data_IF_136737651841
#
_entry.id   IF_136737651841
#
_cell.length_a   1.000
_cell.length_b   1.000
_cell.length_c   1.000
_cell.angle_alpha   90.00
_cell.angle_beta   90.00
_cell.angle_gamma   90.00
#
_symmetry.space_group_name_H-M   'P 1'
#
loop_
_entity.id
_entity.type
_entity.pdbx_description
1 polymer ?
#
# COMPACT_ATOMS: atom_id res chain seq x y z
N UNK A 1 -21.54 -2.12 23.75
CA UNK A 1 -21.84 -2.70 22.34
C UNK A 1 -21.08 -3.95 23.46
N UNK A 2 -21.82 -5.37 22.87
CA UNK A 2 -22.36 -6.45 23.98
C UNK A 2 -20.72 -7.50 23.72
N UNK A 3 -20.12 -7.88 24.84
CA UNK A 3 -18.37 -8.16 24.68
C UNK A 3 -18.25 -9.78 24.05
N UNK A 4 -19.74 -10.56 24.23
CA UNK A 4 -19.97 -11.90 23.49
C UNK A 4 -19.13 -11.88 22.18
N UNK A 5 -19.98 -11.07 21.06
CA UNK A 5 -19.38 -10.29 19.57
C UNK A 5 -18.29 -10.47 19.20
N UNK A 6 -17.15 -9.77 19.93
CA UNK A 6 -16.45 -9.42 19.90
C UNK A 6 -15.37 -10.75 19.66
N UNK A 7 -15.51 -11.56 21.05
CA UNK A 7 -15.13 -12.79 21.58
C UNK A 7 -15.09 -13.82 20.42
N UNK A 8 -16.46 -14.21 20.06
CA UNK A 8 -17.35 -14.88 18.86
C UNK A 8 -16.33 -14.87 17.35
N UNK A 9 -16.39 -13.67 17.05
CA UNK A 9 -16.16 -12.94 15.97
C UNK A 9 -14.37 -12.60 15.55
N UNK A 10 -13.95 -12.75 16.87
CA UNK A 10 -12.27 -12.49 16.63
C UNK A 10 -12.12 -11.21 16.12
N UNK A 11 -13.08 -10.15 16.65
CA UNK A 11 -12.85 -8.91 15.72
C UNK A 11 -11.94 -8.44 16.78
N UNK A 12 -10.86 -7.59 15.21
CA UNK A 12 -9.62 -6.41 15.79
C UNK A 12 -10.51 -5.10 15.10
N UNK A 13 -9.93 -4.19 16.40
CA UNK A 13 -10.39 -2.47 15.70
C UNK A 13 -9.20 -2.18 15.12
N UNK A 14 -9.74 -1.34 14.22
CA UNK A 14 -8.50 -0.58 13.87
C UNK A 14 -9.25 1.09 13.55
N UNK A 15 -8.32 1.90 14.39
CA UNK A 15 -8.71 3.17 14.02
C UNK A 15 -8.37 3.99 12.66
N UNK A 16 -9.29 4.58 11.85
CA UNK A 16 -9.06 5.04 10.38
C UNK A 16 -8.91 6.35 10.92
N UNK A 17 -8.23 7.13 9.47
CA UNK A 17 -7.58 8.54 9.95
C UNK A 17 -8.50 9.45 9.93
N UNK A 18 -10.18 8.88 9.83
CA UNK A 18 -11.26 10.06 9.96
C UNK A 18 -11.49 9.90 10.97
N UNK A 19 -10.66 9.30 12.14
CA UNK A 19 -11.08 8.59 13.75
C UNK A 19 -12.56 7.82 13.83
N UNK A 20 -12.60 7.44 12.58
CA UNK A 20 -13.81 6.22 12.95
C UNK A 20 -13.35 4.59 13.27
N UNK A 21 -13.81 4.02 13.97
CA UNK A 21 -13.29 2.71 14.40
C UNK A 21 -13.93 1.40 13.41
N UNK A 22 -13.05 1.29 12.55
CA UNK A 22 -13.15 -0.28 11.57
C UNK A 22 -12.98 -1.43 12.22
N UNK A 23 -13.65 -2.27 12.49
CA UNK A 23 -14.95 -3.17 12.94
C UNK A 23 -13.89 -5.21 11.58
N UNK A 24 -13.26 -5.43 11.87
CA UNK A 24 -12.50 -6.56 10.99
C UNK A 24 -12.60 -7.87 11.65
N UNK A 25 -13.77 -8.75 10.87
CA UNK A 25 -14.09 -10.10 11.62
C UNK A 25 -13.04 -10.89 10.80
N UNK A 26 -12.24 -11.53 12.17
CA UNK A 26 -11.19 -12.34 11.60
C UNK A 26 -10.65 -13.68 11.61
N UNK A 27 -9.87 -14.48 11.12
CA UNK A 27 -10.86 -15.78 10.90
C UNK A 27 -10.09 -16.66 12.46
N UNK A 28 -9.31 -16.21 13.07
CA UNK A 28 -9.26 -16.55 14.50
C UNK A 28 -8.13 -15.40 15.43
N UNK A 29 -8.29 -15.91 16.60
CA UNK A 29 -8.27 -14.84 17.41
C UNK A 29 -6.51 -13.76 17.25
N UNK A 30 -5.84 -14.97 16.51
CA UNK A 30 -4.34 -14.01 16.36
C UNK A 30 -3.94 -13.78 14.96
N UNK A 31 -5.21 -14.23 14.06
CA UNK A 31 -4.97 -13.80 12.65
C UNK A 31 -4.18 -12.30 12.50
N UNK A 32 -3.33 -12.76 11.49
CA UNK A 32 -3.56 -11.00 10.68
C UNK A 32 -4.74 -10.90 9.87
N UNK A 33 -4.65 -9.48 9.77
CA UNK A 33 -5.86 -9.42 8.61
C UNK A 33 -5.66 -9.34 7.21
N UNK A 34 -6.57 -10.22 6.90
CA UNK A 34 -6.39 -10.90 5.33
C UNK A 34 -7.12 -10.36 4.83
N UNK A 35 -7.23 -10.85 2.98
CA UNK A 35 -7.90 -9.96 2.12
C UNK A 35 -9.73 -11.44 2.47
N UNK A 36 -10.26 -10.82 2.20
CA UNK A 36 -11.89 -11.90 2.12
C UNK A 36 -12.36 -11.67 3.99
N UNK A 37 -11.52 -10.91 5.26
CA UNK A 37 -12.29 -10.34 6.15
C UNK A 37 -13.53 -9.39 5.97
N UNK A 38 -13.94 -9.98 6.41
CA UNK A 38 -15.67 -9.22 6.52
C UNK A 38 -15.17 -7.84 7.74
N UNK A 39 -15.42 -6.29 7.39
CA UNK A 39 -15.17 -4.93 8.07
C UNK A 39 -16.73 -4.73 8.24
N UNK A 40 -17.04 -3.51 9.44
CA UNK A 40 -18.13 -2.88 9.84
C UNK A 40 -17.50 -1.94 10.44
N UNK A 41 -18.37 -0.66 10.82
CA UNK A 41 -17.80 0.42 11.68
C UNK A 41 -19.76 0.50 12.31
N UNK A 42 -19.18 0.11 13.73
CA UNK A 42 -20.74 0.20 14.99
C UNK A 42 -21.24 -0.90 14.25
N UNK A 43 -20.88 -1.95 13.97
CA UNK A 43 -21.79 -3.11 13.61
C UNK A 43 -22.61 -3.22 12.27
N UNK A 44 -22.40 -2.12 11.62
CA UNK A 44 -23.21 -1.69 10.47
C UNK A 44 -22.23 -1.88 9.11
N UNK A 45 -22.88 -2.13 8.29
CA UNK A 45 -22.67 -2.34 6.87
C UNK A 45 -22.14 -1.21 6.55
N UNK A 46 -20.80 -1.26 5.66
CA UNK A 46 -19.91 0.32 5.46
C UNK A 46 -20.33 0.32 3.98
N UNK A 47 -19.93 1.60 3.06
CA UNK A 47 -19.82 1.55 1.85
C UNK A 47 -18.65 1.11 1.36
N UNK A 48 -18.48 0.77 -0.28
CA UNK A 48 -17.27 0.40 -0.59
C UNK A 48 -16.44 2.02 -0.78
N UNK A 49 -15.58 1.06 -0.80
CA UNK A 49 -13.82 2.67 -0.75
C UNK A 49 -12.86 1.82 -0.47
N UNK A 50 -11.85 3.24 -0.08
CA UNK A 50 -10.62 2.81 0.19
C UNK A 50 -10.62 3.24 1.79
N UNK A 51 -10.20 2.57 2.94
CA UNK A 51 -9.71 2.97 4.16
C UNK A 51 -8.43 3.11 4.59
N UNK A 52 -8.20 3.96 5.05
CA UNK A 52 -6.46 4.44 5.53
C UNK A 52 -6.88 4.18 7.24
N UNK A 53 -5.67 3.43 7.54
CA UNK A 53 -5.19 3.04 8.58
C UNK A 53 -4.62 3.91 9.96
N UNK A 54 -4.95 4.93 10.65
CA UNK A 54 -4.31 5.86 11.54
C UNK A 54 -2.79 5.76 11.73
N UNK A 55 -3.01 4.19 12.45
CA UNK A 55 -1.45 3.68 12.75
C UNK A 55 -0.16 3.19 12.03
N UNK A 56 -0.81 2.80 10.97
CA UNK A 56 -0.56 1.86 10.10
C UNK A 56 -0.16 2.07 8.43
N UNK A 57 0.76 1.86 7.83
CA UNK A 57 1.03 2.57 6.47
C UNK A 57 0.35 1.12 5.21
N UNK A 58 -1.10 1.04 6.10
CA UNK A 58 -2.18 0.26 5.14
C UNK A 58 -2.86 1.26 5.00
N UNK A 59 -3.89 0.88 3.65
CA UNK A 59 -5.14 0.81 3.44
C UNK A 59 -5.84 0.00 2.68
N UNK A 60 -7.05 -0.62 3.07
CA UNK A 60 -7.80 -1.29 2.89
C UNK A 60 -8.85 -0.99 1.57
N UNK A 61 -8.97 -1.95 0.86
CA UNK A 61 -10.13 -1.73 -0.60
C UNK A 61 -10.92 -2.52 0.18
N UNK A 62 -12.25 -1.73 0.08
CA UNK A 62 -13.48 -2.85 1.12
C UNK A 62 -14.80 -2.59 -0.52
N UNK A 63 -14.94 -3.78 -0.83
CA UNK A 63 -15.88 -3.92 -1.42
C UNK A 63 -17.22 -5.24 -0.88
N UNK A 64 -18.41 -4.87 -0.74
CA UNK A 64 -19.44 -5.23 -0.43
C UNK A 64 -18.89 -5.94 1.27
N UNK A 65 -18.70 -5.23 1.87
CA UNK A 65 -18.03 -5.49 3.46
C UNK A 65 -16.66 -6.32 4.05
N UNK A 66 -16.36 -6.46 2.42
CA UNK A 66 -15.39 -6.98 2.77
C UNK A 66 -13.69 -6.75 2.08
N UNK A 67 -12.68 -7.09 2.47
CA UNK A 67 -11.48 -6.45 1.79
C UNK A 67 -11.17 -7.07 0.59
N UNK A 68 -11.03 -6.71 -0.27
CA UNK A 68 -10.43 -6.86 -1.22
C UNK A 68 -9.44 -6.74 -1.92
N UNK A 69 -8.37 -6.13 -1.26
CA UNK A 69 -7.42 -6.06 -1.31
C UNK A 69 -6.50 -5.00 -0.29
N UNK A 70 -5.21 -4.87 0.26
CA UNK A 70 -4.79 -3.94 0.96
C UNK A 70 -3.65 -3.98 0.38
N UNK A 71 -3.61 -2.71 0.79
CA UNK A 71 -2.25 -1.90 0.53
C UNK A 71 -1.13 -1.28 1.40
N UNK A 72 0.27 -1.62 1.19
CA UNK A 72 1.03 -1.07 2.15
C UNK A 72 1.18 0.44 1.60
N UNK A 73 1.58 1.46 2.39
CA UNK A 73 1.95 2.76 1.93
C UNK A 73 3.05 3.03 1.79
N UNK A 74 3.89 3.01 1.20
CA UNK A 74 5.79 3.53 1.28
C UNK A 74 5.73 5.24 0.61
N UNK A 75 6.20 6.02 1.07
CA UNK A 75 6.98 7.00 1.01
C UNK A 75 8.42 6.86 0.62
N UNK A 76 9.41 7.28 -1.10
CA UNK A 76 10.11 7.11 -1.59
C UNK A 76 10.51 8.77 -2.07
N UNK A 77 11.94 8.63 -1.86
CA UNK A 77 12.57 9.82 -2.29
C UNK A 77 13.01 9.63 -3.78
N UNK A 78 12.89 10.45 -4.94
CA UNK A 78 13.56 10.70 -6.53
C UNK A 78 14.59 11.36 -6.07
N UNK A 79 15.73 10.92 -7.21
CA UNK A 79 17.38 11.91 -7.13
C UNK A 79 16.61 13.03 -7.26
N UNK A 80 16.03 14.21 -7.30
CA UNK A 80 15.45 14.91 -7.29
C UNK A 80 14.51 15.58 -6.15
N UNK A 81 15.20 15.06 -4.98
CA UNK A 81 14.84 15.14 -3.63
C UNK A 81 13.23 15.24 -3.63
N UNK A 82 12.56 14.92 -4.78
CA UNK A 82 10.70 14.92 -4.69
C UNK A 82 10.21 13.73 -3.94
N UNK A 83 9.29 14.30 -3.07
CA UNK A 83 9.05 13.12 -2.23
C UNK A 83 7.90 12.37 -3.09
N UNK A 84 7.77 10.92 -2.94
CA UNK A 84 6.44 10.04 -3.63
C UNK A 84 5.52 8.99 -2.84
N UNK A 85 4.71 9.19 -2.96
CA UNK A 85 3.82 8.01 -2.15
C UNK A 85 3.56 6.59 -2.98
N UNK A 86 3.71 5.70 -2.82
CA UNK A 86 3.67 4.57 -3.52
C UNK A 86 2.58 3.44 -2.54
N UNK A 87 1.08 3.38 -3.33
CA UNK A 87 0.60 2.21 -2.34
C UNK A 87 0.61 0.94 -3.31
N UNK A 88 1.65 0.25 -2.52
CA UNK A 88 1.93 -0.90 -3.13
C UNK A 88 1.17 -2.48 -2.67
N UNK A 89 0.84 -3.19 -3.56
CA UNK A 89 0.36 -4.27 -3.32
C UNK A 89 0.85 -5.65 -2.50
N UNK A 90 2.32 -5.43 -2.46
CA UNK A 90 3.19 -6.13 -2.20
C UNK A 90 4.31 -5.33 -0.97
N UNK A 91 4.79 -5.63 -0.17
CA UNK A 91 5.06 -4.42 0.82
C UNK A 91 6.45 -4.25 0.94
N UNK A 92 6.86 -5.62 0.32
CA UNK A 92 8.31 -5.58 0.20
C UNK A 92 9.30 -4.88 -0.89
N UNK A 93 8.42 -4.91 -2.24
CA UNK A 93 8.60 -4.39 -3.62
C UNK A 93 7.53 -3.98 -4.23
N UNK A 94 8.17 -2.28 -5.04
CA UNK A 94 7.39 -1.82 -5.64
C UNK A 94 7.34 -2.87 -7.20
N UNK A 95 5.96 -2.92 -7.85
CA UNK A 95 5.73 -3.57 -8.79
C UNK A 95 4.87 -2.80 -9.58
N UNK A 96 5.01 -3.46 -10.91
CA UNK A 96 3.62 -2.66 -12.00
C UNK A 96 2.30 -3.24 -11.84
N UNK A 97 2.06 -1.96 -11.85
CA UNK A 97 0.33 -1.68 -11.40
C UNK A 97 -0.06 -0.92 -9.94
N UNK A 98 1.31 -0.70 -9.23
CA UNK A 98 0.96 0.27 -8.01
C UNK A 98 0.77 1.17 -8.42
N UNK A 99 0.20 1.96 -7.34
CA UNK A 99 -0.65 3.53 -7.69
C UNK A 99 0.64 4.35 -6.78
N UNK A 100 0.79 5.48 -7.34
CA UNK A 100 1.91 6.32 -7.49
C UNK A 100 1.61 7.90 -6.90
N UNK A 101 1.55 8.94 -6.11
CA UNK A 101 0.92 9.69 -5.86
C UNK A 101 2.34 11.05 -5.40
N UNK A 102 2.12 12.08 -6.00
CA UNK A 102 2.87 13.44 -5.57
C UNK A 102 2.10 14.23 -4.90
N UNK A 103 2.95 14.82 -3.55
CA UNK A 103 1.73 15.74 -3.13
C UNK A 103 0.54 15.41 -2.45
N UNK A 104 -0.15 13.68 -2.41
CA UNK A 104 -1.35 13.87 -1.90
C UNK A 104 -2.09 13.31 -3.03
N UNK A 105 -1.90 13.82 -4.53
CA UNK A 105 -2.35 13.61 -5.60
C UNK A 105 -1.41 12.41 -6.49
N UNK A 106 -2.23 11.70 -7.55
CA UNK A 106 -2.32 11.08 -8.56
C UNK A 106 -1.25 11.53 -9.46
N UNK A 107 -0.05 10.83 -9.66
CA UNK A 107 1.23 10.98 -10.67
C UNK A 107 0.76 10.67 -11.76
N UNK A 108 0.90 12.14 -12.83
CA UNK A 108 0.87 12.12 -14.08
C UNK A 108 2.12 11.48 -14.62
N UNK A 109 1.36 11.02 -15.88
CA UNK A 109 2.10 10.07 -16.80
C UNK A 109 3.40 10.67 -16.94
N UNK A 110 4.82 9.61 -16.52
CA UNK A 110 6.24 10.57 -16.36
C UNK A 110 7.63 9.58 -15.69
N UNK A 111 8.41 9.69 -16.03
CA UNK A 111 9.97 8.54 -15.79
C UNK A 111 10.29 9.62 -14.50
N UNK A 112 10.04 8.38 -13.63
CA UNK A 112 10.47 8.93 -12.07
C UNK A 112 11.80 7.78 -11.38
N UNK A 113 13.38 8.58 -11.39
CA UNK A 113 14.30 7.89 -11.48
C UNK A 113 14.31 8.04 -9.61
N UNK A 114 14.47 6.83 -9.04
CA UNK A 114 14.99 6.73 -7.38
C UNK A 114 16.37 6.67 -7.14
N UNK A 115 16.99 6.98 -5.75
CA UNK A 115 17.95 7.79 -5.49
C UNK A 115 18.64 5.98 -5.86
N UNK A 116 17.59 4.52 -5.43
CA UNK A 116 18.68 3.71 -5.64
C UNK A 116 19.03 2.95 -6.79
N UNK A 117 18.85 4.07 -7.99
CA UNK A 117 18.89 3.65 -9.34
C UNK A 117 17.72 2.80 -9.88
N UNK A 118 16.80 2.74 -9.58
CA UNK A 118 15.33 2.35 -10.04
C UNK A 118 14.78 3.65 -11.05
N UNK A 119 14.35 3.16 -12.13
CA UNK A 119 13.54 4.24 -13.09
C UNK A 119 12.28 3.38 -13.20
N UNK A 120 11.37 4.08 -12.63
CA UNK A 120 9.79 4.16 -12.66
C UNK A 120 8.79 4.65 -13.68
N UNK A 121 8.73 3.98 -14.40
CA UNK A 121 7.72 4.66 -15.78
C UNK A 121 6.16 4.97 -15.28
N UNK A 122 5.71 5.74 -15.40
CA UNK A 122 4.41 5.43 -14.32
C UNK A 122 2.83 6.52 -15.47
N UNK A 123 2.18 5.94 -15.60
CA UNK A 123 1.22 6.13 -16.79
C UNK A 123 -0.19 6.09 -15.88
N UNK A 124 -0.81 7.36 -15.85
CA UNK A 124 -2.13 7.61 -15.11
C UNK A 124 -2.05 7.33 -13.88
N UNK A 125 -0.83 7.52 -13.14
CA UNK A 125 -0.84 6.84 -11.50
C UNK A 125 -0.41 5.74 -11.15
N UNK A 126 -0.30 5.14 -12.14
CA UNK A 126 0.17 3.67 -12.19
C UNK A 126 1.67 3.66 -12.38
N UNK A 127 2.43 2.72 -12.01
CA UNK A 127 3.25 2.06 -12.33
C UNK A 127 3.10 0.98 -13.75
N UNK A 128 3.80 1.90 -14.74
CA UNK A 128 3.48 0.61 -15.89
C UNK A 128 4.48 -0.29 -16.03
N UNK A 129 5.86 0.20 -16.09
CA UNK A 129 7.54 -0.37 -16.24
C UNK A 129 8.65 0.15 -14.84
N UNK A 130 9.40 -0.92 -14.49
CA UNK A 130 10.48 -0.58 -13.60
C UNK A 130 11.68 -0.88 -14.43
N UNK A 131 12.62 0.03 -14.82
CA UNK A 131 14.16 -0.17 -15.22
C UNK A 131 15.19 0.14 -14.43
N UNK A 132 15.91 -0.79 -14.22
CA UNK A 132 17.04 -0.57 -13.61
C UNK A 132 17.97 0.00 -14.47
N UNK A 133 18.83 0.96 -13.51
CA UNK A 133 20.14 1.37 -14.39
C UNK A 133 21.31 0.64 -14.38
N UNK A 134 21.49 -0.04 -15.42
CA UNK A 134 22.51 -0.93 -15.72
C UNK A 134 23.73 -0.22 -15.35
N UNK A 135 24.29 -0.81 -14.02
CA UNK A 135 25.82 -0.68 -13.14
C UNK A 135 26.59 -1.67 -14.03
N UNK A 136 26.79 -1.82 -15.53
CA UNK A 136 27.97 -2.26 -16.35
C UNK A 136 28.86 -1.17 -16.87
N UNK A 137 29.74 -0.65 -16.51
CA UNK A 137 30.72 -0.20 -17.10
C UNK A 137 31.45 0.13 -15.76
N UNK A 138 33.36 0.03 -16.00
CA UNK A 138 34.18 -0.24 -15.18
C UNK A 138 34.64 -1.30 -14.19
N UNK A 139 34.25 -2.45 -14.77
CA UNK A 139 35.74 -3.18 -14.07
C UNK A 139 36.37 -3.99 -15.14
N UNK A 140 36.13 -3.95 -16.12
CA UNK A 140 36.95 -3.98 -17.22
C UNK A 140 38.39 -3.30 -17.48
N UNK A 141 38.34 -2.64 -16.75
CA UNK A 141 39.73 -1.28 -16.98
C UNK A 141 40.95 -1.80 -15.62
N UNK A 142 40.44 -2.65 -15.18
CA UNK A 142 41.46 -2.89 -13.67
C UNK A 142 42.19 -3.85 -14.07
N UNK A 143 42.36 -4.95 -15.36
CA UNK A 143 42.66 -5.97 -15.34
C UNK A 143 43.85 -5.70 -17.26
N UNK A 144 43.88 -4.32 -17.73
CA UNK A 144 44.88 -4.20 -18.61
C UNK A 144 45.52 -2.77 -17.99
N UNK A 145 46.81 -2.72 -16.80
CA UNK A 145 47.82 -2.30 -16.88
C UNK A 145 49.23 -2.93 -16.23
#
# INVERSE_FOLDING_TARGET
MNNIRREKLFIVEQKLVDGKILEIERSYYLAEVEIGNKVSINNEVIKDGSYQISNEKKIYEVKNNTIIQIFTVNIYKTSSETEITIHQKNYWEISKGDSVFINSEIAESQSLKLTKGRILLVHDGKINQIKWKTIFHNLLYLFLH
#
